data_IF_124550545245
#
_entry.id   IF_124550545245
#
_cell.length_a   1.000
_cell.length_b   1.000
_cell.length_c   1.000
_cell.angle_alpha   90.00
_cell.angle_beta   90.00
_cell.angle_gamma   90.00
#
_symmetry.space_group_name_H-M   'P 1'
#
loop_
_entity.id
_entity.type
_entity.pdbx_description
1 polymer ?
#
# COMPACT_ATOMS: atom_id res chain seq x y z
N UNK A 1 9.87 4.78 1.22
CA UNK A 1 9.69 5.67 1.71
C UNK A 1 9.47 7.00 0.37
N UNK A 2 7.75 6.79 0.49
CA UNK A 2 7.33 7.90 -0.76
C UNK A 2 7.14 9.57 -0.31
N UNK A 3 8.27 9.93 -0.07
CA UNK A 3 8.36 11.20 0.36
C UNK A 3 8.52 12.55 -1.05
N UNK A 4 8.98 11.75 -2.04
CA UNK A 4 8.72 12.62 -3.34
C UNK A 4 8.41 11.95 -4.11
N UNK A 5 7.99 12.44 -5.75
CA UNK A 5 7.91 11.82 -6.67
C UNK A 5 8.73 11.23 -7.38
N UNK A 6 10.38 11.41 -7.36
CA UNK A 6 11.12 10.90 -7.82
C UNK A 6 11.38 9.72 -6.86
N UNK A 7 11.66 9.23 -5.93
CA UNK A 7 11.44 8.00 -4.30
C UNK A 7 10.90 7.43 -4.92
N UNK A 8 8.95 7.91 -4.79
CA UNK A 8 8.03 6.93 -5.56
C UNK A 8 8.09 6.43 -6.89
N UNK A 9 8.51 7.08 -8.24
CA UNK A 9 8.84 6.45 -9.34
C UNK A 9 9.67 5.68 -9.43
N UNK A 10 10.58 5.80 -8.56
CA UNK A 10 12.11 4.92 -8.47
C UNK A 10 11.81 3.43 -8.03
N UNK A 11 11.05 3.64 -6.64
CA UNK A 11 10.91 2.31 -6.02
C UNK A 11 9.83 1.23 -6.50
N UNK A 12 8.93 2.36 -7.67
CA UNK A 12 7.57 1.56 -8.25
C UNK A 12 8.46 0.65 -9.14
N UNK A 13 9.19 1.56 -10.20
CA UNK A 13 10.23 0.73 -11.28
C UNK A 13 11.08 -0.61 -11.07
N UNK A 14 11.76 -0.59 -9.83
CA UNK A 14 12.47 -1.31 -9.10
C UNK A 14 11.40 -2.23 -8.99
N UNK A 15 10.05 -2.63 -7.66
CA UNK A 15 9.27 -3.36 -7.32
C UNK A 15 8.82 -4.37 -8.62
N UNK A 16 8.61 -3.55 -9.72
CA UNK A 16 7.67 -4.02 -11.22
C UNK A 16 9.24 -4.74 -11.80
N UNK A 17 10.32 -3.70 -11.99
CA UNK A 17 10.99 -4.85 -12.50
C UNK A 17 11.60 -5.87 -12.32
N UNK A 18 11.58 -6.30 -11.08
CA UNK A 18 11.93 -7.35 -10.44
C UNK A 18 10.75 -8.25 -10.41
N UNK A 19 9.14 -7.77 -10.38
CA UNK A 19 8.54 -8.46 -10.57
C UNK A 19 8.31 -9.12 -11.86
N UNK A 20 8.49 -8.43 -12.91
CA UNK A 20 8.48 -9.17 -14.40
C UNK A 20 9.19 -9.83 -14.53
N UNK A 21 10.45 -9.88 -14.44
CA UNK A 21 11.63 -10.98 -14.18
C UNK A 21 11.58 -11.95 -13.48
N UNK A 22 10.82 -11.75 -12.27
CA UNK A 22 10.39 -13.16 -11.71
C UNK A 22 9.09 -13.87 -12.60
N UNK A 23 8.49 -13.45 -12.43
CA UNK A 23 7.23 -13.78 -13.99
C UNK A 23 7.60 -14.70 -14.93
N UNK A 24 8.64 -14.36 -15.38
CA UNK A 24 9.34 -14.62 -16.69
C UNK A 24 10.29 -15.96 -16.45
N UNK A 25 10.64 -16.02 -15.04
CA UNK A 25 11.27 -17.63 -14.60
C UNK A 25 10.84 -18.67 -14.60
N UNK A 26 9.48 -18.69 -15.25
CA UNK A 26 8.42 -19.72 -15.06
C UNK A 26 8.52 -20.55 -13.55
N UNK A 27 8.15 -19.96 -12.63
CA UNK A 27 7.64 -19.82 -11.76
C UNK A 27 6.20 -20.72 -11.17
N UNK A 28 6.31 -21.26 -9.97
CA UNK A 28 5.43 -22.21 -9.91
C UNK A 28 3.39 -21.50 -10.21
N UNK A 29 2.69 -21.82 -10.03
CA UNK A 29 1.43 -20.87 -10.02
C UNK A 29 1.26 -20.47 -8.84
N UNK A 30 1.19 -20.97 -7.96
CA UNK A 30 1.28 -19.96 -6.72
C UNK A 30 2.01 -19.32 -6.41
N UNK A 31 3.49 -19.50 -6.68
CA UNK A 31 4.72 -18.42 -6.67
C UNK A 31 4.35 -17.31 -7.68
N UNK A 32 3.92 -17.27 -8.67
CA UNK A 32 3.19 -16.53 -10.15
C UNK A 32 2.25 -15.33 -9.19
N UNK A 33 1.21 -15.78 -8.12
CA UNK A 33 -0.24 -14.93 -7.45
C UNK A 33 0.70 -14.25 -6.34
N UNK A 34 1.55 -14.92 -5.75
CA UNK A 34 2.73 -13.68 -4.98
C UNK A 34 3.35 -12.81 -5.52
N UNK A 35 3.73 -12.88 -6.91
CA UNK A 35 4.32 -12.26 -7.46
C UNK A 35 3.50 -10.98 -8.08
N UNK A 36 2.15 -11.67 -8.55
CA UNK A 36 1.04 -10.45 -9.07
C UNK A 36 1.14 -10.00 -7.65
N UNK A 37 0.33 -9.96 -6.46
CA UNK A 37 0.22 -9.53 -5.49
C UNK A 37 1.10 -8.47 -5.29
N UNK A 38 2.46 -8.83 -5.04
CA UNK A 38 3.27 -7.55 -5.02
C UNK A 38 3.19 -6.61 -6.27
N UNK A 39 3.06 -7.23 -7.24
CA UNK A 39 2.80 -6.02 -8.52
C UNK A 39 1.73 -4.98 -7.93
N UNK A 40 0.45 -5.23 -7.45
CA UNK A 40 -0.57 -4.76 -7.61
C UNK A 40 -0.32 -4.06 -6.43
N UNK A 41 0.20 -4.48 -4.79
CA UNK A 41 0.85 -3.68 -3.72
C UNK A 41 1.33 -2.45 -4.18
N UNK A 42 2.81 -2.55 -4.74
CA UNK A 42 3.56 -1.78 -5.59
C UNK A 42 3.02 -0.97 -6.34
N UNK A 43 2.00 -1.50 -7.04
CA UNK A 43 1.22 -0.38 -7.71
C UNK A 43 0.72 1.15 -7.32
N UNK A 44 0.79 1.08 -5.70
CA UNK A 44 0.45 2.05 -4.94
C UNK A 44 1.80 3.60 -4.76
N UNK A 45 2.80 2.92 -5.01
CA UNK A 45 4.08 3.99 -5.17
C UNK A 45 3.71 4.68 -6.45
N UNK A 46 2.97 4.33 -7.55
CA UNK A 46 3.20 5.41 -8.75
C UNK A 46 1.68 6.00 -8.79
N UNK A 47 0.58 6.05 -7.82
CA UNK A 47 -0.54 6.68 -7.10
C UNK A 47 -0.07 7.74 -5.96
N UNK A 48 1.33 7.43 -4.98
CA UNK A 48 2.26 8.85 -4.75
C UNK A 48 2.88 9.19 -5.64
N UNK A 49 3.69 8.80 -6.60
CA UNK A 49 4.09 9.67 -7.65
C UNK A 49 3.03 10.78 -8.27
N UNK A 50 1.80 10.02 -8.75
CA UNK A 50 1.27 11.22 -9.53
C UNK A 50 0.83 12.45 -8.74
N UNK A 51 0.30 11.87 -7.28
CA UNK A 51 0.09 12.68 -5.59
C UNK A 51 1.00 13.80 -5.76
N UNK A 52 2.10 13.53 -5.51
CA UNK A 52 3.13 14.28 -5.65
C UNK A 52 4.15 15.32 -6.89
N UNK A 53 4.01 14.57 -7.76
CA UNK A 53 4.08 15.40 -9.06
C UNK A 53 3.15 16.51 -9.33
N UNK A 54 1.52 16.41 -8.48
CA UNK A 54 0.94 17.49 -8.41
C UNK A 54 0.83 18.26 -7.48
N UNK A 55 2.18 17.97 -6.52
CA UNK A 55 2.49 18.64 -5.19
C UNK A 55 1.13 18.41 -4.23
N UNK A 56 0.36 17.39 -4.27
CA UNK A 56 -1.02 17.57 -3.21
C UNK A 56 -1.98 18.40 -3.70
N UNK A 57 -1.85 19.23 -4.48
CA UNK A 57 -3.15 20.08 -4.83
C UNK A 57 -4.40 19.56 -5.06
N UNK A 58 -5.02 20.32 -4.40
CA UNK A 58 -6.43 20.01 -4.06
C UNK A 58 -7.16 20.16 -6.04
N UNK A 59 -6.93 19.65 -6.79
CA UNK A 59 -7.27 19.21 -8.14
C UNK A 59 -8.33 18.04 -8.57
N UNK A 60 -8.84 18.51 -10.00
CA UNK A 60 -9.81 16.79 -10.35
C UNK A 60 -8.55 15.66 -10.64
N UNK A 61 -7.42 15.88 -10.51
CA UNK A 61 -6.23 14.53 -10.70
C UNK A 61 -6.13 13.87 -9.17
N UNK A 62 -6.10 14.89 -7.73
CA UNK A 62 -5.67 14.11 -6.62
C UNK A 62 -7.38 13.86 -6.47
N UNK A 63 -8.23 14.49 -6.39
CA UNK A 63 -9.47 13.71 -6.47
C UNK A 63 -9.83 12.32 -7.48
N UNK A 64 -9.67 12.63 -8.44
CA UNK A 64 -10.14 10.86 -9.15
C UNK A 64 -8.55 9.74 -8.15
N UNK A 65 -7.39 10.00 -8.44
CA UNK A 65 -6.23 9.45 -7.70
C UNK A 65 -6.30 8.62 -6.49
N UNK A 66 -7.44 9.88 -5.51
CA UNK A 66 -7.65 9.62 -3.99
C UNK A 66 -8.47 8.65 -3.97
N UNK A 67 -9.97 9.53 -4.60
CA UNK A 67 -11.26 8.57 -4.52
C UNK A 67 -11.00 7.25 -5.44
N UNK A 68 -10.79 7.24 -5.96
CA UNK A 68 -10.84 5.91 -7.45
C UNK A 68 -9.81 5.21 -7.63
N UNK A 69 -8.15 5.59 -7.55
CA UNK A 69 -7.14 4.55 -7.98
C UNK A 69 -6.96 4.23 -6.60
N UNK A 70 -6.67 4.70 -5.47
CA UNK A 70 -6.57 4.11 -3.90
C UNK A 70 -7.11 2.85 -3.47
N UNK A 71 -8.23 3.16 -3.71
CA UNK A 71 -9.74 2.18 -3.19
C UNK A 71 -9.50 1.18 -4.51
N UNK A 72 -9.49 1.43 -5.46
CA UNK A 72 -9.71 0.49 -6.00
C UNK A 72 -8.12 -0.56 -5.98
N UNK A 73 -6.86 -0.31 -6.26
CA UNK A 73 -5.50 -0.82 -6.08
C UNK A 73 -5.67 -1.72 -4.84
N UNK A 74 -6.28 -1.39 -3.45
CA UNK A 74 -6.20 -1.76 -2.63
C UNK A 74 -7.41 -2.89 -2.52
N UNK A 75 -8.76 -2.91 -3.42
CA UNK A 75 -10.05 -3.71 -3.23
C UNK A 75 -9.23 -5.07 -4.18
N UNK A 76 -8.87 -4.40 -5.23
CA UNK A 76 -8.00 -5.64 -6.22
C UNK A 76 -6.61 -6.12 -5.43
N UNK A 77 -6.26 -6.07 -4.58
CA UNK A 77 -4.97 -6.76 -3.42
C UNK A 77 -5.84 -7.64 -2.54
N UNK A 78 -6.57 -6.93 -2.09
CA UNK A 78 -7.84 -7.77 -0.90
C UNK A 78 -8.38 -9.23 -1.63
N UNK A 79 -9.32 -8.60 -3.42
CA UNK A 79 -9.64 -9.56 -3.73
C UNK A 79 -8.64 -10.87 -4.32
N UNK A 80 -7.74 -10.36 -4.66
CA UNK A 80 -6.50 -11.08 -5.46
C UNK A 80 -5.73 -12.26 -4.04
N UNK A 81 -5.92 -11.69 -2.88
CA UNK A 81 -5.19 -12.30 -1.42
C UNK A 81 -6.13 -13.38 -1.53
N UNK A 82 -8.01 -12.79 -1.61
CA UNK A 82 -8.50 -13.75 -0.49
C UNK A 82 -8.83 -15.17 -1.68
N UNK A 83 -8.78 -14.80 -3.04
CA UNK A 83 -9.49 -15.44 -4.62
C UNK A 83 -7.99 -16.74 -4.93
N UNK A 84 -6.99 -15.71 -5.41
CA UNK A 84 -6.11 -16.26 -5.87
C UNK A 84 -5.06 -17.07 -4.67
N UNK A 85 -4.56 -16.37 -3.77
CA UNK A 85 -3.87 -16.92 -2.83
C UNK A 85 -4.44 -17.83 -2.07
N UNK A 86 -5.46 -17.68 -1.60
CA UNK A 86 -5.86 -18.07 -0.09
C UNK A 86 -7.25 -19.29 -1.16
N UNK A 87 -7.92 -18.94 -1.91
CA UNK A 87 -8.60 -20.24 -2.90
C UNK A 87 -9.81 -20.02 -1.69
N UNK A 88 -10.58 -19.36 -1.04
CA UNK A 88 -11.25 -19.26 -0.18
C UNK A 88 -12.80 -19.44 -0.67
N UNK A 89 -13.62 -20.12 -1.17
CA UNK A 89 -14.66 -20.02 -1.15
C UNK A 89 -15.96 -20.11 -0.73
N UNK A 90 -15.82 -19.08 0.63
CA UNK A 90 -16.86 -18.98 1.46
C UNK A 90 -17.63 -17.79 1.77
N UNK A 91 -18.83 -18.22 1.75
CA UNK A 91 -19.54 -17.16 1.24
C UNK A 91 -19.59 -15.66 2.56
N UNK A 92 -19.96 -15.94 3.94
CA UNK A 92 -19.22 -15.24 4.94
C UNK A 92 -17.90 -14.07 4.53
N UNK A 93 -16.72 -14.92 3.99
CA UNK A 93 -15.72 -14.14 3.52
C UNK A 93 -16.18 -13.56 2.28
N UNK A 94 -16.85 -13.79 1.53
CA UNK A 94 -17.49 -13.00 0.50
C UNK A 94 -17.74 -11.53 0.88
N UNK A 95 -18.74 -11.93 1.47
CA UNK A 95 -19.39 -10.67 1.81
C UNK A 95 -18.30 -10.07 2.98
N UNK A 96 -17.70 -10.39 3.76
CA UNK A 96 -16.51 -9.01 4.34
C UNK A 96 -15.71 -8.65 3.66
N UNK A 97 -15.41 -9.63 2.49
CA UNK A 97 -14.24 -8.93 1.38
C UNK A 97 -15.06 -7.57 0.23
N UNK A 98 -16.49 -7.78 0.34
CA UNK A 98 -17.39 -6.89 -0.59
C UNK A 98 -17.41 -5.51 0.70
N UNK A 99 -18.07 -5.66 1.89
CA UNK A 99 -17.81 -4.78 2.89
C UNK A 99 -16.67 -4.26 2.75
N UNK A 100 -15.48 -4.92 2.74
CA UNK A 100 -13.90 -4.20 3.24
C UNK A 100 -13.65 -3.06 1.98
N UNK A 101 -13.99 -3.69 0.58
CA UNK A 101 -13.99 -3.21 -0.89
C UNK A 101 -14.79 -1.91 -0.66
N UNK A 102 -16.54 -1.63 -0.25
CA UNK A 102 -17.19 -0.22 0.11
C UNK A 102 -16.20 0.41 0.92
N UNK A 103 -16.20 0.04 2.40
CA UNK A 103 -15.77 0.74 3.07
C UNK A 103 -14.62 1.46 2.66
N UNK A 104 -13.50 0.73 1.76
CA UNK A 104 -12.23 1.56 1.27
C UNK A 104 -12.89 3.02 0.32
N UNK A 105 -13.67 2.81 -0.63
CA UNK A 105 -14.36 3.83 -1.49
C UNK A 105 -14.68 4.70 -0.93
N UNK A 106 -15.63 4.45 0.45
CA UNK A 106 -16.01 5.74 1.30
C UNK A 106 -14.76 6.24 2.25
N UNK A 107 -14.32 5.60 2.62
CA UNK A 107 -13.06 6.06 3.57
C UNK A 107 -11.78 6.84 2.78
N UNK A 108 -11.39 6.54 1.40
CA UNK A 108 -10.63 7.46 0.84
C UNK A 108 -11.64 8.60 -0.23
N UNK A 109 -12.83 8.85 0.22
CA UNK A 109 -13.40 9.62 -0.97
C UNK A 109 -12.91 10.96 -0.53
N UNK A 110 -12.55 11.77 -0.99
CA UNK A 110 -12.49 12.94 -1.19
C UNK A 110 -10.51 13.52 -1.40
N UNK A 111 -9.90 14.55 -1.01
CA UNK A 111 -8.55 14.50 -1.76
C UNK A 111 -7.17 14.34 -1.08
N UNK A 112 -5.91 13.70 -1.10
CA UNK A 112 -4.79 13.48 -0.42
C UNK A 112 -3.81 14.78 -0.34
N UNK A 113 -3.25 14.95 0.65
CA UNK A 113 -2.66 15.60 1.32
C UNK A 113 -0.97 15.23 1.61
N UNK A 114 -0.55 16.17 1.94
CA UNK A 114 0.60 16.31 3.07
C UNK A 114 0.43 16.30 4.69
N UNK A 115 1.14 15.26 4.76
CA UNK A 115 1.20 15.45 6.67
C UNK A 115 1.36 16.76 6.79
N UNK A 116 2.74 17.57 6.46
CA UNK A 116 3.37 18.69 6.58
C UNK A 116 1.96 19.88 6.19
N UNK A 117 0.89 20.01 5.52
CA UNK A 117 -0.09 20.66 5.53
C UNK A 117 -1.34 20.33 6.26
N UNK A 118 -1.18 19.06 7.07
CA UNK A 118 -2.16 18.97 8.18
C UNK A 118 -1.90 19.28 9.77
N UNK A 119 -0.67 19.16 9.92
CA UNK A 119 0.33 19.68 11.16
C UNK A 119 0.79 20.78 11.10
N UNK A 120 0.29 22.01 11.76
CA UNK A 120 0.93 23.53 12.18
C UNK A 120 2.14 23.23 12.39
N UNK A 121 3.12 22.23 13.84
CA UNK A 121 4.23 21.66 13.96
C UNK A 121 4.76 20.77 13.30
N UNK A 122 4.39 20.86 12.02
CA UNK A 122 5.34 19.75 10.97
C UNK A 122 6.91 20.18 10.76
N UNK A 123 7.40 19.63 11.93
CA UNK A 123 9.18 19.77 11.76
C UNK A 123 9.91 19.13 10.71
N UNK A 124 10.11 20.54 9.40
CA UNK A 124 10.83 20.40 8.59
C UNK A 124 11.94 19.71 8.78
N UNK A 125 11.99 19.61 9.91
CA UNK A 125 13.92 19.05 10.60
C UNK A 125 13.80 17.63 10.18
N UNK A 126 12.94 16.83 9.42
CA UNK A 126 13.33 15.17 9.24
C UNK A 126 13.09 15.53 7.70
N UNK A 127 12.80 16.51 6.80
CA UNK A 127 12.75 16.57 5.45
C UNK A 127 11.72 15.40 4.75
N UNK A 128 11.11 14.11 5.97
CA UNK A 128 10.30 13.64 5.31
C UNK A 128 8.63 13.87 5.29
N UNK A 129 8.35 13.97 4.27
CA UNK A 129 6.93 14.45 4.28
C UNK A 129 6.19 13.08 3.57
N UNK A 130 5.31 12.94 4.06
CA UNK A 130 4.36 11.81 3.52
C UNK A 130 3.16 12.12 2.92
N UNK A 131 2.52 11.21 2.14
CA UNK A 131 1.31 11.80 1.38
C UNK A 131 0.32 10.73 2.64
N UNK A 132 -1.10 11.06 2.91
CA UNK A 132 -1.63 11.14 3.97
C UNK A 132 -2.88 11.07 3.18
N UNK A 133 -3.40 9.81 2.38
CA UNK A 133 -4.59 9.15 1.54
C UNK A 133 -5.93 9.57 1.80
N UNK A 134 -6.41 10.26 1.17
CA UNK A 134 -7.47 11.04 1.73
C UNK A 134 -8.01 11.91 3.08
N UNK A 135 -9.57 12.32 3.34
CA UNK A 135 -9.07 13.98 4.41
C UNK A 135 -8.65 13.61 5.70
N UNK A 136 -8.53 12.54 5.68
CA UNK A 136 -7.69 12.26 7.62
C UNK A 136 -6.80 11.08 7.30
N UNK A 137 -6.03 11.31 8.44
CA UNK A 137 -5.04 10.53 9.13
C UNK A 137 -5.55 8.75 8.66
N UNK A 138 -4.83 7.79 8.58
CA UNK A 138 -5.19 6.74 8.50
C UNK A 138 -5.07 6.28 9.98
N UNK A 139 -6.20 6.19 11.14
CA UNK A 139 -5.61 5.23 12.71
C UNK A 139 -5.27 3.99 12.68
N UNK A 140 -4.85 3.84 14.18
CA UNK A 140 -4.10 2.85 13.82
C UNK A 140 -4.43 1.02 14.11
N UNK A 141 -5.88 1.69 14.26
CA UNK A 141 -6.72 0.31 13.88
C UNK A 141 -7.05 0.04 12.66
N UNK A 142 -7.07 1.39 11.91
CA UNK A 142 -7.59 0.47 10.42
C UNK A 142 -6.25 0.22 9.75
N UNK A 143 -4.95 0.74 10.45
CA UNK A 143 -4.01 0.36 9.54
C UNK A 143 -3.90 -1.81 9.78
N UNK A 144 -4.18 -1.51 11.68
CA UNK A 144 -4.07 -2.98 11.57
C UNK A 144 -5.03 -4.03 10.76
N UNK A 145 -6.24 -3.60 10.63
CA UNK A 145 -7.36 -3.85 10.07
C UNK A 145 -7.27 -3.96 8.44
N UNK A 146 -6.43 -3.32 7.98
CA UNK A 146 -5.85 -3.37 6.55
C UNK A 146 -4.75 -4.97 6.63
N UNK A 147 -4.04 -4.82 7.25
CA UNK A 147 -3.30 -5.55 7.16
C UNK A 147 -3.46 -6.80 7.88
N UNK A 148 -4.18 -7.06 8.25
CA UNK A 148 -5.15 -8.48 8.66
C UNK A 148 -5.95 -8.94 7.26
N UNK A 149 -6.42 -8.09 6.76
CA UNK A 149 -7.35 -8.58 5.60
C UNK A 149 -5.96 -9.04 4.20
N UNK A 150 -4.98 -8.14 4.33
CA UNK A 150 -4.37 -8.37 2.95
C UNK A 150 -3.39 -9.21 3.64
N UNK A 151 -2.73 -10.00 4.60
CA UNK A 151 -2.13 -11.08 4.96
C UNK A 151 -2.76 -12.18 5.68
N UNK A 152 -4.32 -12.06 5.73
CA UNK A 152 -5.27 -13.18 6.12
C UNK A 152 -5.11 -14.21 4.65
N UNK A 153 -4.90 -15.66 5.13
CA UNK A 153 -4.30 -16.56 6.29
C UNK A 153 -3.29 -16.38 6.71
N UNK A 154 -2.10 -15.62 6.22
CA UNK A 154 -0.83 -15.91 6.20
C UNK A 154 -0.56 -14.83 8.10
N UNK A 155 -1.28 -15.24 8.86
CA UNK A 155 -1.03 -14.58 10.38
C UNK A 155 0.65 -14.50 10.58
N UNK A 156 1.21 -15.55 10.23
CA UNK A 156 2.54 -15.69 11.17
C UNK A 156 3.16 -14.77 10.20
N UNK A 157 3.38 -14.63 9.18
CA UNK A 157 4.46 -13.57 7.76
C UNK A 157 3.67 -12.11 8.66
N UNK A 158 2.16 -11.57 9.10
CA UNK A 158 1.74 -10.72 9.70
C UNK A 158 1.98 -10.20 10.84
N UNK A 159 2.20 -11.13 11.76
CA UNK A 159 2.87 -10.84 12.79
C UNK A 159 4.37 -10.43 12.99
N UNK A 160 5.15 -11.15 12.06
CA UNK A 160 6.80 -10.81 11.61
C UNK A 160 6.61 -9.73 11.22
N UNK A 161 5.89 -9.18 10.05
CA UNK A 161 5.74 -7.89 9.66
C UNK A 161 5.19 -6.82 10.43
N UNK A 162 4.64 -6.67 11.48
CA UNK A 162 4.09 -6.17 12.53
C UNK A 162 5.15 -6.10 13.62
N UNK A 163 5.94 -6.71 13.67
CA UNK A 163 6.82 -6.59 14.73
C UNK A 163 7.84 -5.88 14.57
N UNK A 164 8.20 -5.79 12.79
CA UNK A 164 9.49 -5.27 12.27
C UNK A 164 8.56 -3.64 12.21
N UNK A 165 7.32 -3.48 11.50
CA UNK A 165 6.80 -2.18 11.31
C UNK A 165 6.59 -1.64 12.39
N UNK A 166 5.83 -2.19 13.64
CA UNK A 166 5.34 -0.96 14.64
C UNK A 166 6.73 -0.01 15.05
N UNK A 167 7.57 -0.59 15.41
CA UNK A 167 8.85 0.23 15.89
C UNK A 167 9.08 1.36 14.91
N UNK A 168 9.27 1.39 13.31
CA UNK A 168 9.63 2.18 12.71
C UNK A 168 8.52 2.85 12.38
N UNK A 169 6.88 2.68 12.56
CA UNK A 169 6.13 3.51 12.43
C UNK A 169 5.99 4.49 13.70
N UNK A 170 6.37 4.41 15.37
CA UNK A 170 6.44 4.41 16.10
C UNK A 170 7.36 6.05 16.02
N UNK A 171 8.59 5.52 15.81
CA UNK A 171 9.97 6.49 16.13
C UNK A 171 9.78 6.96 15.02
N UNK A 172 9.59 6.67 13.73
CA UNK A 172 10.37 7.58 12.44
C UNK A 172 8.57 8.06 11.84
N UNK A 173 7.65 7.79 11.58
CA UNK A 173 6.72 7.48 10.83
C UNK A 173 5.92 8.95 10.72
N UNK A 174 6.13 8.71 12.57
CA UNK A 174 5.30 9.99 13.22
C UNK A 174 3.52 10.16 12.70
N UNK A 175 2.69 8.80 11.82
CA UNK A 175 1.76 9.15 11.50
C UNK A 175 1.89 8.84 9.83
N UNK A 176 2.66 8.88 9.30
CA UNK A 176 3.19 8.52 8.31
C UNK A 176 2.94 7.26 7.44
N UNK A 177 2.09 6.57 7.85
CA UNK A 177 1.56 5.22 7.31
C UNK A 177 1.88 4.75 5.99
N UNK A 178 1.29 5.39 4.91
CA UNK A 178 2.01 5.54 3.63
C UNK A 178 3.50 5.54 2.99
N UNK A 179 4.53 6.35 4.05
CA UNK A 179 5.92 6.24 3.70
C UNK A 179 5.77 4.78 3.83
N UNK A 180 5.49 3.81 4.78
CA UNK A 180 6.14 2.41 5.09
C UNK A 180 5.76 1.65 3.68
N UNK A 181 4.98 1.88 3.04
CA UNK A 181 4.05 1.27 1.87
C UNK A 181 5.01 0.72 0.51
N UNK A 182 6.22 2.04 0.44
CA UNK A 182 7.03 1.93 -0.39
C UNK A 182 8.05 0.80 0.13
N UNK A 183 8.63 1.16 1.24
CA UNK A 183 9.26 0.50 1.77
C UNK A 183 9.44 -1.09 2.11
N UNK A 184 8.10 -1.70 2.55
CA UNK A 184 7.48 -2.88 2.48
C UNK A 184 7.58 -3.33 1.17
N UNK A 185 7.11 -2.93 -0.15
CA UNK A 185 7.08 -3.07 -1.53
C UNK A 185 8.51 -3.36 -1.89
N UNK A 186 9.13 -2.72 -1.71
CA UNK A 186 11.16 -3.16 -2.25
C UNK A 186 11.59 -4.25 -1.39
N UNK A 187 11.25 -4.33 0.12
CA UNK A 187 11.45 -5.57 0.71
C UNK A 187 11.21 -6.82 0.12
N UNK A 188 10.06 -6.61 -0.10
CA UNK A 188 9.06 -7.78 -0.58
C UNK A 188 9.95 -8.38 -2.11
N UNK A 189 9.82 -7.34 -2.72
CA UNK A 189 10.45 -7.17 -4.05
C UNK A 189 11.91 -8.27 -4.09
N UNK A 190 12.71 -7.98 -3.08
CA UNK A 190 14.13 -8.35 -3.44
C UNK A 190 14.00 -9.45 -2.05
N UNK A 191 13.49 -10.13 -1.31
CA UNK A 191 12.96 -11.42 -0.98
C UNK A 191 12.41 -12.44 -2.06
N UNK A 192 11.80 -11.46 -2.69
CA UNK A 192 10.77 -12.61 -3.64
C UNK A 192 12.25 -12.89 -4.80
N UNK A 193 13.18 -11.91 -5.03
CA UNK A 193 14.57 -12.37 -6.04
C UNK A 193 15.74 -13.01 -5.06
N UNK A 194 15.29 -13.40 -4.03
CA UNK A 194 16.28 -13.97 -3.46
C UNK A 194 15.69 -15.41 -3.15
N UNK A 195 14.03 -15.50 -3.01
CA UNK A 195 13.67 -16.79 -2.44
C UNK A 195 13.63 -17.76 -3.74
N UNK A 196 12.78 -16.64 -5.23
CA UNK A 196 12.36 -17.74 -6.64
C UNK A 196 13.60 -17.62 -7.88
#
# INVERSE_FOLDING_TARGET
MCFSFEISISTFVVSWSISLYLLNKGLTEKNKQYVIALMIFSSMQLVDAALWYRNMKKDKINYIVTSFAIPSILSILIIHNVYFINNNKNRFIDLVTIIACIYLFIRFNGYSTSICNMKSNCSKKSGLESPVWGSKEIELWELILFMIIIFYPRINTLLQTLFILIPIIYFYAGGAYGSLWCALANICAFFYLYKF
#
